data_IF_572528529205
#
_entry.id   IF_572528529205
#
_cell.length_a   1.000
_cell.length_b   1.000
_cell.length_c   1.000
_cell.angle_alpha   90.00
_cell.angle_beta   90.00
_cell.angle_gamma   90.00
#
_symmetry.space_group_name_H-M   'P 1'
#
loop_
_entity.id
_entity.type
_entity.pdbx_description
1 polymer ?
#
# COMPACT_ATOMS: atom_id res chain seq x y z
N UNK A 1 -71.85 -6.62 -3.41
CA UNK A 1 -71.21 -5.23 -3.40
C UNK A 1 -71.68 -3.82 -2.70
N UNK A 2 -70.49 -3.71 -1.99
CA UNK A 2 -70.39 -2.56 -1.04
C UNK A 2 -71.46 -2.42 -0.11
N UNK A 3 -71.48 -2.30 1.36
CA UNK A 3 -71.84 -0.97 2.49
C UNK A 3 -70.72 -0.93 3.44
N UNK A 4 -70.62 0.40 3.79
CA UNK A 4 -69.69 0.53 5.22
C UNK A 4 -71.21 1.37 6.14
N UNK A 5 -70.40 2.24 7.04
CA UNK A 5 -71.22 3.03 7.88
C UNK A 5 -72.07 2.32 9.35
N UNK A 6 -70.80 2.01 10.59
CA UNK A 6 -71.16 3.12 11.67
C UNK A 6 -72.42 2.53 12.60
N UNK A 7 -72.79 2.17 13.38
CA UNK A 7 -72.71 3.55 14.60
C UNK A 7 -71.60 3.24 16.06
N UNK A 8 -71.58 4.01 17.02
CA UNK A 8 -72.31 4.81 17.86
C UNK A 8 -71.55 5.92 18.87
N UNK A 9 -71.81 6.75 19.53
CA UNK A 9 -71.59 7.43 20.69
C UNK A 9 -71.48 6.15 22.11
N UNK A 10 -71.34 6.50 22.92
CA UNK A 10 -70.75 8.16 23.70
C UNK A 10 -69.88 7.65 25.10
N UNK A 11 -69.26 8.48 25.65
CA UNK A 11 -68.75 9.29 26.95
C UNK A 11 -69.26 8.27 28.28
N UNK A 12 -67.85 7.99 29.09
CA UNK A 12 -68.09 7.85 30.16
C UNK A 12 -66.57 8.81 30.46
N UNK A 13 -66.93 9.73 31.26
CA UNK A 13 -65.49 10.21 32.02
C UNK A 13 -65.84 9.85 33.63
N UNK A 14 -64.56 9.41 34.33
CA UNK A 14 -64.08 9.81 35.49
C UNK A 14 -62.68 10.28 35.83
N UNK A 15 -62.77 11.44 36.82
CA UNK A 15 -61.30 11.33 37.52
C UNK A 15 -61.04 10.11 38.60
N UNK A 16 -59.76 10.12 39.41
CA UNK A 16 -58.20 10.91 39.39
C UNK A 16 -56.98 10.21 39.74
N UNK A 17 -55.79 10.62 39.41
CA UNK A 17 -55.53 10.82 40.32
C UNK A 17 -54.02 11.08 40.01
N UNK A 18 -52.86 12.52 39.88
CA UNK A 18 -51.53 12.36 40.41
C UNK A 18 -50.76 11.66 38.94
N UNK A 19 -49.77 11.80 38.42
CA UNK A 19 -48.45 12.02 38.37
C UNK A 19 -47.51 12.65 38.52
N UNK A 20 -46.67 12.91 39.03
CA UNK A 20 -45.61 13.63 39.53
C UNK A 20 -44.52 14.07 38.40
N UNK A 21 -44.29 15.27 38.34
CA UNK A 21 -43.04 15.61 37.01
C UNK A 21 -41.97 15.27 37.43
N UNK A 22 -41.10 14.41 36.82
CA UNK A 22 -39.65 14.39 36.45
C UNK A 22 -39.34 13.96 35.10
N UNK A 23 -38.71 15.46 34.76
CA UNK A 23 -38.00 15.76 33.36
C UNK A 23 -36.87 15.15 33.02
N UNK A 24 -37.04 13.46 32.56
CA UNK A 24 -35.54 13.39 32.19
C UNK A 24 -35.26 13.95 30.61
N UNK A 25 -34.12 14.69 30.21
CA UNK A 25 -33.57 15.46 29.61
C UNK A 25 -32.96 14.32 28.64
N UNK A 26 -33.45 13.76 27.37
CA UNK A 26 -32.43 13.00 26.78
C UNK A 26 -31.48 14.06 25.48
N UNK A 27 -30.85 14.51 26.43
CA UNK A 27 -29.56 14.96 25.80
C UNK A 27 -28.79 14.16 24.83
N UNK A 28 -28.63 14.19 23.20
CA UNK A 28 -27.91 13.41 22.51
C UNK A 28 -26.66 13.59 22.82
N UNK A 29 -25.67 12.84 23.24
CA UNK A 29 -24.00 12.34 23.07
C UNK A 29 -23.22 12.74 21.87
N UNK A 30 -23.31 13.42 21.19
CA UNK A 30 -22.73 13.88 20.01
C UNK A 30 -21.35 14.16 20.13
N UNK A 31 -21.03 12.76 19.74
CA UNK A 31 -19.13 12.92 19.89
C UNK A 31 -18.59 13.49 19.08
N UNK A 32 -18.23 14.60 19.43
CA UNK A 32 -17.00 15.39 18.12
C UNK A 32 -15.68 14.55 17.78
N UNK A 33 -15.82 14.16 17.03
CA UNK A 33 -14.95 13.60 15.83
C UNK A 33 -13.79 14.86 16.40
N UNK A 34 -12.39 14.46 17.34
CA UNK A 34 -11.68 14.97 17.13
C UNK A 34 -10.84 15.37 15.49
N UNK A 35 -10.45 16.16 15.45
CA UNK A 35 -9.97 17.11 14.18
C UNK A 35 -8.66 16.68 14.50
N UNK A 36 -7.86 15.63 13.87
CA UNK A 36 -6.58 15.28 13.36
C UNK A 36 -5.56 16.43 13.99
N UNK A 37 -4.64 16.86 14.56
CA UNK A 37 -3.50 17.68 14.51
C UNK A 37 -3.38 18.22 12.97
N UNK A 38 -3.62 19.45 12.91
CA UNK A 38 -3.43 20.27 12.03
C UNK A 38 -1.80 20.61 11.37
N UNK A 39 -1.21 19.32 10.28
CA UNK A 39 -0.03 19.83 9.62
C UNK A 39 0.22 21.10 9.84
N UNK A 40 1.43 21.93 9.73
CA UNK A 40 1.90 23.39 9.83
C UNK A 40 2.50 23.01 8.78
N UNK A 41 1.63 23.70 7.69
CA UNK A 41 1.92 24.25 6.08
C UNK A 41 3.49 24.57 5.90
N UNK A 42 4.10 25.04 6.83
CA UNK A 42 5.59 25.27 5.99
C UNK A 42 6.09 24.18 6.37
N UNK A 43 5.94 23.16 6.62
CA UNK A 43 6.20 21.41 6.38
C UNK A 43 6.24 20.97 5.11
N UNK A 44 5.72 21.62 4.02
CA UNK A 44 4.97 21.33 2.60
C UNK A 44 6.05 22.58 1.57
N UNK A 45 6.66 23.22 2.51
CA UNK A 45 7.72 24.13 1.71
C UNK A 45 9.37 23.53 1.86
N UNK A 46 10.00 23.02 0.92
CA UNK A 46 11.26 22.54 1.18
C UNK A 46 11.93 22.19 -0.46
N UNK A 47 12.90 23.12 -0.55
CA UNK A 47 13.22 23.36 -2.13
C UNK A 47 14.34 22.05 -1.87
N UNK A 48 14.07 21.18 -3.32
CA UNK A 48 15.11 19.94 -3.50
C UNK A 48 16.47 20.37 -3.20
N UNK A 49 16.80 19.42 -2.50
CA UNK A 49 18.54 19.55 -2.27
C UNK A 49 18.95 17.98 -2.87
N UNK A 50 19.55 18.91 -3.99
CA UNK A 50 20.20 17.83 -4.85
C UNK A 50 21.58 17.11 -3.49
N UNK A 51 21.60 16.10 -2.93
CA UNK A 51 22.41 15.21 -2.71
C UNK A 51 22.93 14.88 -4.21
N UNK A 52 24.54 14.40 -3.76
CA UNK A 52 25.11 13.65 -4.31
C UNK A 52 24.66 12.40 -4.13
N UNK A 53 23.63 11.48 -4.38
CA UNK A 53 23.54 10.24 -3.48
C UNK A 53 24.70 9.17 -3.83
N UNK A 54 25.52 9.20 -2.61
CA UNK A 54 26.83 8.29 -3.03
C UNK A 54 26.29 7.49 -3.14
N UNK A 55 26.69 6.64 -4.80
CA UNK A 55 26.26 5.46 -4.99
C UNK A 55 26.63 4.24 -4.16
N UNK A 56 25.73 3.60 -3.76
CA UNK A 56 26.35 2.86 -3.25
C UNK A 56 26.93 1.88 -3.76
N UNK A 57 28.49 1.23 -4.11
CA UNK A 57 28.98 0.56 -4.33
C UNK A 57 29.13 -0.81 -3.72
N UNK A 58 28.27 -1.46 -4.09
CA UNK A 58 28.26 -3.03 -3.86
C UNK A 58 29.39 -3.59 -3.58
N UNK A 59 29.56 -4.60 -2.93
CA UNK A 59 30.48 -5.62 -1.92
C UNK A 59 30.75 -6.65 -3.14
N UNK A 60 29.37 -6.97 -3.78
CA UNK A 60 29.35 -8.40 -4.11
C UNK A 60 28.03 -7.74 -5.65
N UNK A 61 28.60 -8.78 -6.41
CA UNK A 61 27.48 -8.89 -7.81
C UNK A 61 26.66 -9.86 -7.23
N UNK A 62 25.09 -10.27 -8.14
CA UNK A 62 24.71 -11.26 -8.03
C UNK A 62 24.96 -12.71 -8.00
N UNK A 63 26.19 -12.82 -8.60
CA UNK A 63 26.89 -13.90 -8.70
C UNK A 63 27.44 -14.31 -7.86
N UNK A 64 28.22 -13.39 -7.35
CA UNK A 64 28.98 -13.96 -6.07
C UNK A 64 27.91 -14.71 -4.58
N UNK A 65 26.83 -14.39 -5.01
CA UNK A 65 25.84 -14.69 -3.77
C UNK A 65 25.12 -16.40 -4.24
N UNK A 66 25.70 -17.39 -5.44
CA UNK A 66 25.83 -18.71 -5.53
C UNK A 66 24.53 -19.48 -5.55
N UNK A 67 23.57 -18.25 -6.65
CA UNK A 67 22.52 -18.61 -6.80
C UNK A 67 21.98 -19.82 -7.70
N UNK A 68 21.01 -20.59 -7.62
CA UNK A 68 20.72 -21.86 -8.67
C UNK A 68 20.69 -21.25 -10.32
N UNK A 69 21.24 -22.19 -10.83
CA UNK A 69 21.08 -21.63 -12.22
C UNK A 69 20.32 -20.78 -13.07
N UNK A 70 18.95 -21.57 -12.83
CA UNK A 70 17.79 -20.73 -13.45
C UNK A 70 17.55 -19.20 -12.84
N UNK A 71 17.71 -19.21 -11.62
CA UNK A 71 18.04 -17.64 -11.19
C UNK A 71 18.92 -17.12 -11.78
N UNK A 72 20.32 -17.23 -12.04
CA UNK A 72 21.31 -16.38 -12.52
C UNK A 72 21.08 -16.11 -14.39
N UNK A 73 20.07 -17.02 -14.59
CA UNK A 73 19.95 -16.89 -16.06
C UNK A 73 18.62 -16.01 -16.44
N UNK A 74 17.81 -15.89 -15.28
CA UNK A 74 16.83 -14.95 -15.34
C UNK A 74 17.23 -13.85 -14.68
N UNK A 75 18.30 -13.44 -13.88
CA UNK A 75 19.14 -12.64 -13.50
C UNK A 75 19.78 -11.70 -14.79
N UNK A 76 20.26 -12.32 -15.67
CA UNK A 76 21.01 -12.28 -17.11
C UNK A 76 20.16 -11.65 -17.92
N UNK A 77 18.60 -12.59 -17.86
CA UNK A 77 17.80 -11.84 -19.01
C UNK A 77 16.77 -10.69 -18.21
N UNK A 78 17.15 -10.17 -17.15
CA UNK A 78 16.68 -8.86 -17.20
C UNK A 78 17.47 -8.13 -16.87
N UNK A 79 18.94 -7.90 -17.11
CA UNK A 79 20.12 -7.07 -16.91
C UNK A 79 20.40 -6.60 -15.88
N UNK A 80 20.18 -7.41 -14.75
CA UNK A 80 20.55 -7.60 -12.74
C UNK A 80 22.07 -8.17 -12.89
N UNK A 81 22.94 -6.89 -13.06
CA UNK A 81 24.14 -6.90 -12.65
C UNK A 81 24.64 -6.85 -11.04
N UNK A 82 24.18 -5.75 -10.97
CA UNK A 82 25.01 -5.32 -9.25
C UNK A 82 23.39 -5.11 -8.84
N UNK A 83 23.76 -5.91 -7.91
CA UNK A 83 22.59 -6.09 -6.46
C UNK A 83 22.55 -4.19 -5.37
N UNK A 84 21.34 -4.08 -5.23
CA UNK A 84 20.74 -2.67 -4.35
C UNK A 84 21.51 -3.02 -2.66
N UNK A 85 21.77 -1.67 -2.17
CA UNK A 85 22.38 -1.61 -0.57
C UNK A 85 21.24 -2.60 -0.17
N UNK A 86 20.43 -2.73 -0.23
CA UNK A 86 19.32 -3.80 0.26
C UNK A 86 19.56 -5.02 0.22
N UNK A 87 19.76 -5.48 -1.30
CA UNK A 87 20.04 -6.61 -1.50
C UNK A 87 21.18 -7.23 -1.06
N UNK A 88 22.22 -6.27 -1.28
CA UNK A 88 23.50 -6.75 -1.20
C UNK A 88 23.97 -6.99 0.29
N UNK A 89 23.04 -6.29 1.16
CA UNK A 89 23.14 -6.76 2.72
C UNK A 89 22.09 -7.59 3.08
N UNK A 90 21.15 -7.77 2.79
CA UNK A 90 19.99 -8.88 2.61
C UNK A 90 20.23 -10.38 2.58
N UNK A 91 20.76 -10.49 1.31
CA UNK A 91 20.89 -11.66 0.73
C UNK A 91 21.54 -12.71 1.05
N UNK A 92 22.90 -12.30 2.14
CA UNK A 92 23.51 -13.24 2.37
C UNK A 92 23.30 -13.73 3.81
N UNK A 93 22.32 -12.91 4.40
CA UNK A 93 22.05 -13.26 5.89
C UNK A 93 20.78 -14.18 5.64
N UNK A 94 20.21 -14.15 4.64
CA UNK A 94 18.77 -14.88 4.02
C UNK A 94 18.97 -15.89 3.46
N UNK A 95 20.03 -16.23 3.06
CA UNK A 95 20.88 -17.27 2.52
C UNK A 95 21.12 -18.46 3.83
N UNK A 96 21.74 -17.75 4.81
CA UNK A 96 22.16 -18.64 5.83
C UNK A 96 20.36 -19.09 6.98
N UNK A 97 19.66 -18.73 6.20
CA UNK A 97 18.63 -19.02 7.14
C UNK A 97 18.17 -18.24 8.68
N UNK A 98 18.68 -17.09 8.80
CA UNK A 98 18.83 -16.35 9.67
C UNK A 98 17.66 -15.10 9.56
N UNK A 99 16.59 -14.97 10.62
CA UNK A 99 15.66 -13.77 10.18
C UNK A 99 16.10 -12.12 10.17
N UNK A 100 15.27 -11.75 9.54
CA UNK A 100 16.04 -10.07 8.93
C UNK A 100 15.05 -9.34 8.87
N UNK A 101 15.32 -8.16 9.49
CA UNK A 101 14.44 -6.68 9.91
C UNK A 101 15.37 -5.87 8.88
N UNK A 102 14.51 -6.11 7.48
CA UNK A 102 14.95 -4.99 6.20
C UNK A 102 14.26 -3.47 6.64
N UNK A 103 15.07 -2.71 6.55
CA UNK A 103 14.95 -1.24 7.22
C UNK A 103 15.05 -0.57 5.33
N UNK A 104 14.22 0.06 4.38
CA UNK A 104 14.52 0.58 3.55
C UNK A 104 13.43 1.17 2.43
N UNK A 105 13.20 2.21 2.05
CA UNK A 105 12.20 2.88 0.92
C UNK A 105 11.90 1.76 0.46
N UNK A 106 10.99 2.39 -0.14
CA UNK A 106 9.68 1.61 -1.47
C UNK A 106 10.81 2.15 -3.01
N UNK A 107 11.02 1.26 -3.74
CA UNK A 107 11.78 1.60 -4.38
C UNK A 107 13.74 0.69 -4.97
N UNK A 108 13.85 1.14 -3.18
CA UNK A 108 15.38 0.12 -3.16
C UNK A 108 15.73 -1.63 -3.67
N UNK A 109 14.50 -1.68 -3.93
CA UNK A 109 14.66 -3.37 -4.48
C UNK A 109 14.81 -4.41 -3.41
N UNK A 110 14.04 -4.10 -2.29
CA UNK A 110 13.23 -5.01 -1.21
C UNK A 110 12.85 -6.07 -1.45
N UNK A 111 11.89 -6.05 -2.34
CA UNK A 111 11.17 -7.55 -3.91
C UNK A 111 12.37 -8.30 -4.53
N UNK A 112 13.14 -8.12 -4.91
CA UNK A 112 14.28 -8.94 -4.98
C UNK A 112 15.45 -9.58 -3.97
N UNK A 113 15.28 -8.51 -2.77
CA UNK A 113 16.39 -9.06 -1.62
C UNK A 113 15.75 -9.83 -1.18
N UNK A 114 14.36 -10.16 -0.94
CA UNK A 114 13.79 -11.46 -0.03
C UNK A 114 13.87 -12.43 -1.30
N UNK A 115 12.68 -12.49 -2.69
CA UNK A 115 12.28 -13.08 -3.21
C UNK A 115 13.61 -13.85 -3.60
N UNK A 116 15.17 -13.39 -4.47
CA UNK A 116 16.01 -14.76 -4.99
C UNK A 116 16.42 -15.34 -4.03
N UNK A 117 16.64 -14.81 -2.77
CA UNK A 117 16.75 -16.51 -1.67
C UNK A 117 15.55 -17.07 -1.49
N UNK A 118 14.77 -16.47 -1.32
CA UNK A 118 13.70 -17.37 -1.07
C UNK A 118 13.73 -18.40 -1.83
N UNK A 119 13.99 -18.54 -3.45
CA UNK A 119 13.35 -19.38 -4.64
C UNK A 119 14.75 -19.99 -4.34
N UNK A 120 15.50 -19.65 -4.49
CA UNK A 120 16.81 -20.35 -4.00
C UNK A 120 16.65 -21.48 -3.03
N UNK A 121 16.56 -21.22 -1.93
CA UNK A 121 16.03 -22.66 -1.11
C UNK A 121 14.89 -23.39 -1.76
N UNK A 122 13.41 -22.48 -1.69
CA UNK A 122 12.92 -23.49 -2.34
C UNK A 122 13.13 -24.28 -3.67
N UNK A 123 13.71 -24.31 -4.33
CA UNK A 123 14.46 -24.86 -5.72
C UNK A 123 15.12 -25.74 -4.87
N UNK A 124 16.39 -25.74 -3.92
CA UNK A 124 16.72 -26.87 -3.24
C UNK A 124 16.29 -27.77 -2.45
N UNK A 125 15.01 -27.19 -2.02
CA UNK A 125 13.79 -28.61 -1.25
C UNK A 125 12.27 -27.81 -1.28
N UNK A 126 11.90 -28.91 -2.28
CA UNK A 126 10.23 -28.47 -2.72
C UNK A 126 9.79 -29.04 -1.29
N UNK A 127 10.00 -29.59 -0.61
CA UNK A 127 9.07 -29.87 1.00
C UNK A 127 8.68 -28.28 1.26
N UNK A 128 8.83 -27.32 1.13
CA UNK A 128 8.93 -26.33 2.25
C UNK A 128 8.27 -25.23 1.26
N UNK A 129 7.85 -24.39 2.27
CA UNK A 129 6.74 -23.53 1.52
C UNK A 129 6.91 -22.05 2.12
N UNK A 130 6.67 -21.05 1.22
CA UNK A 130 6.57 -19.69 1.33
C UNK A 130 5.20 -18.71 1.39
N UNK A 131 4.90 -18.11 2.62
CA UNK A 131 3.83 -16.88 2.84
C UNK A 131 4.28 -15.44 2.24
N UNK A 132 3.86 -14.79 1.37
CA UNK A 132 4.29 -13.44 1.54
C UNK A 132 3.23 -12.45 1.38
N UNK A 133 3.03 -11.67 2.44
CA UNK A 133 2.24 -11.33 2.82
C UNK A 133 2.57 -9.36 2.61
N UNK A 134 1.29 -8.64 1.40
CA UNK A 134 1.49 -7.09 1.60
C UNK A 134 0.17 -6.30 1.75
N UNK A 135 0.57 -5.22 2.44
CA UNK A 135 -0.52 -4.43 2.63
C UNK A 135 -1.65 -4.34 1.24
N UNK A 136 -1.40 -3.93 0.31
CA UNK A 136 -2.05 -3.49 -0.98
C UNK A 136 -2.40 -4.64 -1.88
N UNK A 137 -3.17 -5.00 -2.22
CA UNK A 137 -3.63 -5.63 -4.13
C UNK A 137 -2.36 -5.66 -4.96
N UNK A 138 -2.55 -4.14 -5.06
CA UNK A 138 -1.50 -3.41 -6.56
C UNK A 138 -0.07 -4.60 -6.34
N UNK A 139 0.31 -4.33 -4.57
CA UNK A 139 2.10 -4.64 -4.41
C UNK A 139 1.88 -6.02 -4.21
N UNK A 140 0.90 -7.10 -3.99
CA UNK A 140 0.57 -8.44 -4.29
C UNK A 140 0.74 -8.97 -5.78
N UNK A 141 0.10 -8.31 -6.27
CA UNK A 141 0.21 -8.39 -8.00
C UNK A 141 1.85 -8.28 -8.43
N UNK A 142 2.21 -7.15 -7.82
CA UNK A 142 3.55 -6.64 -8.56
C UNK A 142 4.87 -7.74 -7.62
N UNK A 143 4.94 -8.50 -6.27
CA UNK A 143 5.51 -8.95 -5.69
C UNK A 143 5.43 -10.72 -6.67
N UNK A 144 4.11 -10.82 -7.36
CA UNK A 144 3.50 -11.88 -7.70
C UNK A 144 4.22 -12.14 -9.41
N UNK A 145 4.31 -10.71 -10.04
CA UNK A 145 4.83 -11.12 -11.52
C UNK A 145 6.45 -11.48 -11.33
N UNK A 146 6.96 -10.20 -9.92
CA UNK A 146 8.21 -10.07 -10.03
C UNK A 146 9.41 -12.07 -10.03
N UNK A 147 8.60 -12.50 -8.96
CA UNK A 147 8.12 -13.78 -8.48
C UNK A 147 8.55 -14.59 -9.70
N UNK A 148 7.83 -15.02 -10.30
CA UNK A 148 7.29 -15.73 -11.81
C UNK A 148 8.17 -15.20 -12.50
N UNK A 149 8.97 -13.97 -12.90
CA UNK A 149 10.01 -13.92 -13.88
C UNK A 149 11.14 -13.86 -13.23
N UNK A 150 11.32 -13.88 -12.02
CA UNK A 150 12.97 -14.84 -11.07
C UNK A 150 13.14 -16.33 -11.01
N UNK A 151 11.73 -17.37 -11.01
CA UNK A 151 11.42 -18.12 -10.89
C UNK A 151 10.95 -18.73 -12.50
N UNK A 152 11.19 -18.13 -13.22
CA UNK A 152 10.95 -18.69 -15.00
C UNK A 152 11.89 -19.89 -15.23
N UNK A 153 10.91 -20.85 -15.08
CA UNK A 153 11.44 -22.47 -15.63
C UNK A 153 12.01 -23.16 -14.62
N UNK A 154 11.99 -22.58 -13.12
CA UNK A 154 12.24 -23.45 -12.05
C UNK A 154 11.41 -24.43 -11.67
N UNK A 155 10.23 -24.59 -12.23
CA UNK A 155 9.23 -25.72 -11.77
C UNK A 155 8.37 -25.22 -10.46
N UNK A 156 8.61 -24.28 -9.89
CA UNK A 156 8.08 -23.37 -8.63
C UNK A 156 6.50 -23.23 -8.71
N UNK A 157 5.59 -23.54 -8.21
CA UNK A 157 4.04 -23.45 -8.35
C UNK A 157 3.41 -21.99 -7.39
N UNK A 158 3.24 -21.14 -7.47
CA UNK A 158 2.86 -19.60 -6.86
C UNK A 158 1.05 -19.75 -7.35
N UNK A 159 0.67 -19.18 -5.80
CA UNK A 159 -0.92 -18.29 -6.22
C UNK A 159 -0.73 -17.29 -5.31
N UNK A 160 -1.72 -16.33 -6.22
CA UNK A 160 -2.25 -14.96 -5.48
C UNK A 160 -3.80 -14.78 -4.83
N UNK A 161 -3.65 -14.49 -3.42
CA UNK A 161 -4.56 -14.64 -2.74
C UNK A 161 -4.69 -13.16 -2.45
N UNK A 162 -5.99 -12.45 -3.27
CA UNK A 162 -6.51 -11.15 -3.10
C UNK A 162 -7.72 -11.14 -3.23
N UNK A 163 -8.45 -9.75 -2.16
CA UNK A 163 -9.60 -9.35 -2.27
C UNK A 163 -10.05 -8.75 -3.31
N UNK A 164 -11.37 -8.83 -3.97
CA UNK A 164 -12.11 -7.93 -5.22
C UNK A 164 -11.99 -8.72 -6.40
N UNK A 165 -11.79 -10.04 -6.50
CA UNK A 165 -11.37 -11.19 -7.31
C UNK A 165 -12.31 -12.26 -6.95
N UNK A 166 -12.94 -13.00 -8.05
CA UNK A 166 -13.60 -14.38 -7.03
C UNK A 166 -12.62 -15.22 -6.44
N UNK A 167 -13.14 -15.54 -5.61
CA UNK A 167 -12.74 -17.25 -4.98
C UNK A 167 -12.55 -18.21 -5.57
N UNK A 168 -12.86 -18.83 -6.50
CA UNK A 168 -12.79 -19.90 -6.84
C UNK A 168 -11.66 -20.16 -8.13
N UNK A 169 -10.75 -19.42 -8.50
CA UNK A 169 -9.63 -19.45 -9.18
C UNK A 169 -9.32 -19.46 -7.96
N UNK A 170 -8.80 -18.91 -6.89
CA UNK A 170 -7.93 -18.75 -5.83
C UNK A 170 -7.92 -20.19 -5.22
N UNK A 171 -9.12 -20.98 -4.72
CA UNK A 171 -9.87 -22.27 -3.98
C UNK A 171 -9.08 -23.75 -5.47
N UNK A 172 -8.99 -23.39 -6.61
CA UNK A 172 -8.49 -24.00 -7.68
C UNK A 172 -7.26 -24.27 -7.21
N UNK A 173 -6.15 -23.01 -7.29
CA UNK A 173 -4.77 -22.57 -7.50
C UNK A 173 -4.37 -23.42 -5.85
N UNK A 174 -4.61 -23.22 -4.71
CA UNK A 174 -4.27 -23.99 -3.57
C UNK A 174 -4.60 -25.02 -3.38
N UNK A 175 -5.68 -26.20 -4.01
CA UNK A 175 -5.44 -27.33 -4.32
C UNK A 175 -4.15 -28.30 -5.35
N UNK A 176 -4.03 -27.34 -5.81
CA UNK A 176 -2.51 -27.41 -6.61
C UNK A 176 -1.22 -27.70 -4.99
N UNK A 177 -1.63 -27.17 -4.18
CA UNK A 177 -0.68 -27.14 -3.30
C UNK A 177 1.05 -26.34 -3.59
N UNK A 178 0.52 -25.10 -3.99
CA UNK A 178 1.86 -24.45 -4.22
C UNK A 178 2.89 -24.49 -3.50
N UNK A 179 4.28 -24.14 -3.29
CA UNK A 179 5.07 -23.82 -2.73
C UNK A 179 4.90 -22.32 -2.59
N UNK A 180 4.63 -21.57 -3.05
CA UNK A 180 4.34 -19.61 -3.13
C UNK A 180 3.01 -19.43 -2.75
N UNK A 181 2.81 -18.78 -1.82
CA UNK A 181 1.46 -18.02 -1.38
C UNK A 181 1.84 -16.32 -1.12
N UNK A 182 0.77 -15.64 -2.09
CA UNK A 182 1.37 -14.13 -2.22
C UNK A 182 -0.11 -13.16 -1.80
N UNK A 183 0.00 -13.12 -0.84
CA UNK A 183 -1.58 -12.04 -0.64
C UNK A 183 -1.66 -10.84 0.01
N UNK A 184 -2.88 -10.78 0.22
CA UNK A 184 -3.11 -9.34 1.22
C UNK A 184 -3.38 -10.14 2.45
N UNK A 185 -3.88 -9.24 3.65
CA UNK A 185 -3.92 -9.79 5.12
C UNK A 185 -5.32 -10.29 5.05
N UNK A 186 -6.28 -9.67 5.20
CA UNK A 186 -7.55 -9.74 4.72
C UNK A 186 -7.95 -11.10 3.85
N UNK A 187 -7.46 -11.36 3.14
CA UNK A 187 -7.58 -12.39 2.51
C UNK A 187 -7.19 -13.95 2.50
N UNK A 188 -5.63 -13.59 2.86
CA UNK A 188 -5.30 -14.69 3.25
C UNK A 188 -5.79 -15.17 4.86
N UNK A 189 -6.18 -14.47 5.95
CA UNK A 189 -7.27 -14.43 6.81
C UNK A 189 -8.98 -15.48 6.34
N UNK A 190 -9.42 -15.15 5.35
CA UNK A 190 -10.71 -15.15 4.69
C UNK A 190 -10.35 -17.01 4.27
N UNK A 191 -9.13 -17.31 3.77
CA UNK A 191 -9.31 -18.88 3.31
C UNK A 191 -8.39 -19.82 4.30
N UNK A 192 -8.04 -19.08 5.78
CA UNK A 192 -7.70 -19.66 6.87
C UNK A 192 -8.77 -19.68 7.54
N UNK A 193 -9.83 -18.90 8.04
CA UNK A 193 -11.07 -19.08 8.23
C UNK A 193 -12.24 -20.37 7.42
N UNK A 194 -12.19 -20.18 6.12
CA UNK A 194 -12.46 -21.31 5.55
C UNK A 194 -11.86 -22.66 5.35
N UNK A 195 -10.80 -22.73 6.11
CA UNK A 195 -9.36 -23.80 5.51
C UNK A 195 -9.36 -24.48 5.00
N UNK A 196 -9.43 -23.29 3.93
CA UNK A 196 -8.93 -23.78 2.35
C UNK A 196 -7.34 -23.48 2.15
N UNK A 197 -6.39 -22.53 2.79
CA UNK A 197 -5.14 -22.46 3.22
C UNK A 197 -4.83 -22.99 4.52
N UNK A 198 -3.91 -23.65 4.90
CA UNK A 198 -3.35 -24.08 5.82
C UNK A 198 -1.69 -23.83 5.71
N UNK A 199 -1.35 -23.37 6.98
CA UNK A 199 0.16 -22.82 7.15
C UNK A 199 1.20 -23.53 7.80
N UNK A 200 0.96 -24.79 8.37
CA UNK A 200 1.40 -26.07 9.22
C UNK A 200 2.81 -26.51 8.43
N UNK A 201 2.42 -25.96 6.67
CA UNK A 201 4.13 -26.84 5.88
C UNK A 201 4.89 -25.46 5.34
N UNK A 202 4.53 -24.37 5.83
CA UNK A 202 5.46 -23.59 5.42
C UNK A 202 6.64 -22.88 6.24
N UNK A 203 7.76 -22.96 5.96
CA UNK A 203 9.15 -22.67 6.33
C UNK A 203 9.61 -21.22 6.21
N UNK A 204 8.80 -20.59 5.21
CA UNK A 204 9.25 -19.14 5.64
C UNK A 204 8.43 -18.17 5.45
N UNK A 205 8.35 -16.90 6.28
CA UNK A 205 7.25 -16.42 5.74
C UNK A 205 8.05 -14.60 5.91
N UNK A 206 7.46 -13.61 4.65
CA UNK A 206 7.62 -12.22 4.30
C UNK A 206 6.70 -11.24 4.81
N UNK A 207 6.60 -10.13 5.60
CA UNK A 207 5.83 -9.39 5.31
C UNK A 207 6.61 -8.16 4.57
N UNK A 208 6.28 -7.55 3.82
CA UNK A 208 6.77 -5.92 3.34
C UNK A 208 5.45 -5.26 3.09
N UNK A 209 6.11 -4.02 3.53
CA UNK A 209 5.41 -3.07 3.77
C UNK A 209 4.96 -2.87 4.68
N UNK A 210 5.60 -3.36 6.33
CA UNK A 210 4.72 -3.99 7.82
C UNK A 210 3.84 -2.44 8.05
N UNK A 211 4.68 -1.42 8.23
CA UNK A 211 4.39 -0.47 8.51
C UNK A 211 2.93 0.07 7.73
N UNK A 212 2.95 -0.05 6.34
CA UNK A 212 1.59 -0.31 5.84
C UNK A 212 0.61 -0.93 5.88
N UNK A 213 0.79 -2.25 6.50
CA UNK A 213 -0.20 -2.83 7.31
C UNK A 213 -0.97 -2.59 8.51
N UNK A 214 0.38 -1.79 8.96
CA UNK A 214 -0.21 -0.98 10.41
C UNK A 214 -1.30 0.43 10.21
N UNK A 215 -0.84 1.32 8.87
CA UNK A 215 -1.96 2.77 8.47
C UNK A 215 -2.83 2.08 8.46
N UNK A 216 -3.31 0.46 7.42
CA UNK A 216 -4.50 -0.11 7.00
C UNK A 216 -5.22 -0.62 8.55
N UNK A 217 -4.64 -0.90 9.71
CA UNK A 217 -5.16 -1.35 10.75
C UNK A 217 -5.25 -2.76 10.73
N UNK A 218 -4.59 -3.74 9.97
CA UNK A 218 -4.42 -5.02 9.85
C UNK A 218 -3.65 -5.83 11.02
N UNK A 219 -3.25 -4.83 11.94
CA UNK A 219 -2.18 -5.83 12.93
C UNK A 219 -2.82 -6.57 13.69
N UNK A 220 -4.02 -7.04 13.38
CA UNK A 220 -5.10 -8.13 14.31
C UNK A 220 -4.73 -9.08 13.02
N UNK A 221 -5.01 -8.93 11.87
CA UNK A 221 -5.12 -9.96 10.91
C UNK A 221 -3.41 -10.50 10.79
N UNK A 222 -2.71 -9.79 11.18
CA UNK A 222 -1.53 -10.10 10.72
C UNK A 222 -0.60 -11.00 11.50
N UNK A 223 -1.43 -10.56 12.84
CA UNK A 223 -1.00 -11.56 14.25
C UNK A 223 -1.31 -12.93 13.96
N UNK A 224 -3.36 -12.93 13.60
CA UNK A 224 -4.04 -14.39 13.40
C UNK A 224 -3.03 -15.13 12.33
N UNK A 225 -2.69 -14.57 11.32
CA UNK A 225 -1.74 -15.31 10.24
C UNK A 225 -0.33 -15.49 10.88
N UNK A 226 0.28 -14.99 11.68
CA UNK A 226 1.64 -15.16 11.82
C UNK A 226 1.40 -16.89 13.06
N UNK A 227 0.49 -16.27 13.69
CA UNK A 227 0.03 -16.96 15.23
C UNK A 227 -0.36 -18.82 14.29
N UNK A 228 -1.09 -18.53 13.42
CA UNK A 228 -0.82 -19.85 12.50
C UNK A 228 0.05 -20.34 11.70
N UNK A 229 0.97 -19.98 11.70
CA UNK A 229 2.43 -20.20 11.17
C UNK A 229 3.36 -21.33 12.27
N UNK A 230 4.49 -22.20 11.64
CA UNK A 230 5.19 -22.60 12.43
C UNK A 230 5.87 -22.10 13.65
N UNK A 231 6.15 -22.48 14.99
CA UNK A 231 7.41 -21.79 15.42
C UNK A 231 8.95 -22.12 14.84
N UNK A 232 9.00 -23.07 14.17
CA UNK A 232 10.39 -23.32 13.76
C UNK A 232 9.94 -22.85 11.86
N UNK A 233 10.38 -21.51 11.29
CA UNK A 233 10.76 -20.97 10.05
C UNK A 233 11.24 -19.89 10.02
N UNK A 234 11.77 -19.66 8.76
CA UNK A 234 12.17 -18.27 8.63
C UNK A 234 11.18 -16.77 8.80
N UNK A 235 12.10 -15.95 9.25
CA UNK A 235 10.82 -14.71 9.24
C UNK A 235 11.19 -13.37 8.71
N UNK A 236 10.73 -13.21 7.94
CA UNK A 236 11.51 -11.76 6.92
C UNK A 236 10.63 -10.55 6.97
N UNK A 237 11.24 -9.43 7.53
CA UNK A 237 9.90 -8.07 7.57
C UNK A 237 10.75 -7.34 7.50
N UNK A 238 10.02 -6.55 6.07
CA UNK A 238 10.08 -5.50 4.98
C UNK A 238 9.71 -4.09 5.62
N UNK A 239 10.46 -3.10 5.85
CA UNK A 239 9.54 -1.55 6.46
C UNK A 239 10.02 -0.48 5.93
N UNK A 240 9.80 0.48 5.96
CA UNK A 240 10.63 2.00 5.44
C UNK A 240 10.77 2.22 7.09
N UNK A 241 9.67 2.51 8.04
CA UNK A 241 9.59 2.86 9.54
C UNK A 241 9.81 2.14 10.45
N UNK A 242 10.12 2.36 11.76
CA UNK A 242 10.47 1.44 12.81
C UNK A 242 9.51 2.07 14.23
N UNK A 243 8.03 2.13 14.29
CA UNK A 243 7.02 2.23 15.12
C UNK A 243 7.76 1.24 16.05
N UNK A 244 7.21 2.24 18.08
CA UNK A 244 7.00 0.77 18.74
C UNK A 244 5.97 -0.48 18.58
N UNK A 245 5.17 -0.26 17.91
CA UNK A 245 4.20 -1.30 17.31
C UNK A 245 4.62 -2.54 16.52
N UNK A 246 5.39 -2.01 15.63
CA UNK A 246 6.00 -3.12 14.49
C UNK A 246 7.32 -3.47 15.29
N UNK A 247 7.80 -3.07 16.41
CA UNK A 247 8.97 -3.44 17.28
C UNK A 247 7.98 -4.82 17.92
N UNK A 248 7.35 -4.45 18.32
CA UNK A 248 6.43 -5.20 19.37
C UNK A 248 6.04 -6.23 18.53
N UNK A 249 5.70 -6.43 17.17
CA UNK A 249 5.29 -7.67 16.07
C UNK A 249 6.57 -8.47 15.65
N UNK A 250 7.83 -7.32 15.28
CA UNK A 250 8.84 -8.23 15.46
C UNK A 250 9.21 -9.12 16.34
N UNK A 251 9.39 -8.61 17.60
CA UNK A 251 9.99 -9.04 19.11
C UNK A 251 8.88 -10.26 19.12
N UNK A 252 7.78 -10.76 18.69
CA UNK A 252 6.83 -11.21 19.12
C UNK A 252 6.96 -12.82 17.92
N UNK A 253 7.73 -12.29 16.53
CA UNK A 253 7.37 -12.93 15.54
C UNK A 253 8.18 -13.78 14.79
N UNK A 254 9.76 -13.02 15.47
CA UNK A 254 10.81 -13.41 14.98
C UNK A 254 11.89 -13.64 15.99
N UNK A 255 12.83 -14.89 15.46
CA UNK A 255 14.21 -15.11 16.53
C UNK A 255 15.17 -14.57 16.35
N UNK A 256 15.81 -13.45 16.80
CA UNK A 256 17.41 -12.76 17.23
C UNK A 256 17.48 -12.32 16.32
N UNK A 257 16.47 -11.33 15.23
CA UNK A 257 16.76 -11.13 13.57
C UNK A 257 18.09 -9.74 13.43
N UNK A 258 18.38 -10.36 12.31
CA UNK A 258 19.59 -9.38 11.99
C UNK A 258 18.65 -7.98 11.57
N UNK A 259 19.06 -7.02 12.08
CA UNK A 259 18.54 -5.47 11.37
C UNK A 259 19.43 -4.72 10.69
N UNK A 260 18.86 -4.78 9.24
CA UNK A 260 19.28 -4.75 8.41
C UNK A 260 18.44 -2.95 7.61
N UNK A 261 20.04 -1.80 8.22
CA UNK A 261 19.15 -0.76 7.47
C UNK A 261 20.18 -0.06 6.07
N UNK A 262 19.26 -0.08 4.81
CA UNK A 262 19.68 0.40 3.84
C UNK A 262 18.55 1.29 3.55
N UNK A 263 18.74 2.86 3.79
CA UNK A 263 18.36 4.44 3.79
C UNK A 263 19.45 4.90 2.79
N UNK A 264 18.95 5.09 1.48
CA UNK A 264 19.24 6.30 0.86
C UNK A 264 19.37 7.32 1.74
N UNK A 265 19.31 8.14 1.03
CA UNK A 265 18.78 10.26 1.63
C UNK A 265 17.52 9.63 1.51
N UNK A 266 16.35 10.58 2.25
CA UNK A 266 15.32 10.66 2.47
C UNK A 266 14.80 10.85 0.69
N UNK A 267 13.63 10.10 0.16
CA UNK A 267 13.44 10.67 -1.00
C UNK A 267 12.47 11.99 -0.95
N UNK A 268 12.10 12.80 0.28
CA UNK A 268 11.92 14.35 0.53
C UNK A 268 12.92 14.84 -0.08
N UNK A 269 14.14 14.43 -0.15
CA UNK A 269 15.73 15.62 -0.41
C UNK A 269 15.43 15.84 -2.02
N UNK A 270 15.05 14.67 -2.91
CA UNK A 270 15.11 14.58 -4.63
C UNK A 270 13.66 15.41 -4.62
N UNK A 271 12.99 16.30 -3.99
CA UNK A 271 11.69 16.80 -4.29
C UNK A 271 11.19 17.53 -3.78
N UNK A 272 11.51 18.53 -4.81
CA UNK A 272 10.69 19.82 -4.36
C UNK A 272 9.71 20.39 -3.58
N UNK A 273 9.33 20.83 -3.13
CA UNK A 273 8.14 20.83 -2.05
C UNK A 273 7.72 22.45 -1.86
N UNK A 274 6.73 22.45 -2.59
CA UNK A 274 5.73 23.98 -2.66
C UNK A 274 4.54 24.03 -2.33
N UNK A 275 3.83 25.41 -2.24
CA UNK A 275 2.68 25.58 -1.82
C UNK A 275 1.79 26.22 -2.50
N UNK A 276 0.49 25.69 -3.10
CA UNK A 276 -0.37 26.56 -3.45
C UNK A 276 -1.16 27.20 -2.98
N UNK A 277 -1.46 28.43 -2.33
CA UNK A 277 -2.58 28.86 -1.38
C UNK A 277 -3.87 29.13 -2.58
N UNK A 278 -5.01 28.08 -1.60
CA UNK A 278 -6.25 29.25 -1.63
C UNK A 278 -7.21 29.33 -1.43
N UNK A 279 -8.00 30.44 -2.11
CA UNK A 279 -9.37 31.11 -1.14
C UNK A 279 -10.55 30.40 -1.31
N UNK A 280 -10.89 29.72 -2.26
CA UNK A 280 -11.96 29.29 -2.21
C UNK A 280 -12.19 27.85 -3.31
N UNK A 281 -12.78 26.83 -3.68
CA UNK A 281 -13.02 25.86 -4.02
C UNK A 281 -12.94 25.84 -5.93
N UNK A 282 -13.32 27.02 -5.81
CA UNK A 282 -13.31 27.09 -7.21
C UNK A 282 -11.96 28.12 -7.91
N UNK A 283 -11.51 28.57 -6.58
CA UNK A 283 -9.89 29.07 -7.10
C UNK A 283 -9.02 27.61 -7.29
N UNK A 284 -9.22 26.85 -6.28
CA UNK A 284 -8.73 25.68 -6.26
C UNK A 284 -8.27 24.69 -7.70
N UNK A 285 -9.70 24.57 -8.82
CA UNK A 285 -9.41 24.25 -9.79
C UNK A 285 -9.22 25.10 -10.79
N UNK A 286 -8.94 26.03 -11.04
CA UNK A 286 -8.03 27.04 -11.56
C UNK A 286 -6.71 26.67 -11.64
N UNK A 287 -6.39 27.16 -10.42
CA UNK A 287 -4.93 27.05 -10.26
C UNK A 287 -4.77 25.52 -10.48
N UNK A 288 -5.03 24.07 -10.17
CA UNK A 288 -5.28 23.09 -10.91
C UNK A 288 -4.65 23.07 -12.14
N UNK A 289 -5.66 23.79 -12.84
CA UNK A 289 -5.68 23.87 -14.37
C UNK A 289 -4.09 25.05 -15.25
N UNK A 290 -3.64 25.90 -14.25
CA UNK A 290 -2.44 26.53 -14.59
C UNK A 290 -1.70 25.77 -13.73
N UNK A 291 -1.50 25.02 -13.08
CA UNK A 291 -0.10 24.09 -12.69
C UNK A 291 -0.34 22.75 -13.95
N UNK A 292 -1.16 21.89 -14.03
CA UNK A 292 -1.43 21.01 -15.19
C UNK A 292 -1.10 21.59 -16.93
N UNK A 293 -1.15 22.87 -17.12
CA UNK A 293 -0.27 23.21 -18.62
C UNK A 293 0.54 23.66 -19.20
N UNK A 294 1.74 23.43 -17.65
CA UNK A 294 2.99 24.10 -17.60
C UNK A 294 3.71 22.75 -18.27
N UNK A 295 4.79 22.72 -19.51
CA UNK A 295 5.37 22.22 -19.92
C UNK A 295 6.60 21.34 -19.54
N UNK A 296 6.68 21.85 -18.04
CA UNK A 296 7.34 20.53 -17.49
C UNK A 296 6.16 19.72 -16.71
N UNK A 297 4.72 19.63 -16.77
CA UNK A 297 4.07 18.59 -15.62
C UNK A 297 3.81 17.77 -17.13
N UNK A 298 4.36 16.83 -17.13
CA UNK A 298 4.17 15.35 -17.63
C UNK A 298 2.95 14.42 -17.09
N UNK A 299 3.95 13.01 -15.94
CA UNK A 299 3.01 12.04 -15.02
C UNK A 299 3.01 12.90 -14.12
N UNK A 300 1.54 12.72 -13.70
CA UNK A 300 1.33 13.46 -12.55
C UNK A 300 0.34 12.71 -11.69
N UNK A 301 0.84 12.66 -10.42
CA UNK A 301 -0.51 12.06 -9.54
C UNK A 301 -1.37 12.91 -8.19
N UNK A 302 -2.43 13.13 -8.79
CA UNK A 302 -3.27 13.51 -7.84
C UNK A 302 -3.70 12.98 -7.06
N UNK A 303 -3.58 13.43 -5.40
CA UNK A 303 -3.99 12.78 -4.03
C UNK A 303 -5.57 13.74 -3.69
N UNK A 304 -6.44 13.07 -3.16
CA UNK A 304 -7.70 13.23 -2.70
C UNK A 304 -8.20 12.61 -1.74
N UNK A 305 -8.98 13.03 -0.75
CA UNK A 305 -9.21 12.05 0.09
C UNK A 305 -10.02 10.66 0.04
N UNK A 306 -11.32 10.82 -0.81
CA UNK A 306 -12.72 10.45 -0.52
C UNK A 306 -13.00 10.24 -2.13
N UNK A 307 -13.20 8.72 -2.44
CA UNK A 307 -13.61 8.66 -3.32
C UNK A 307 -14.31 8.91 -4.22
N UNK A 308 -15.68 9.77 -4.19
CA UNK A 308 -16.45 10.61 -4.58
C UNK A 308 -15.31 11.85 -5.01
N UNK A 309 -14.47 12.50 -3.96
CA UNK A 309 -14.00 13.83 -4.33
C UNK A 309 -12.54 13.27 -5.43
N UNK A 310 -12.50 12.23 -5.54
CA UNK A 310 -11.58 11.64 -6.83
C UNK A 310 -12.30 11.88 -7.99
N UNK A 311 -13.63 11.00 -7.86
CA UNK A 311 -14.59 10.67 -9.27
C UNK A 311 -14.91 12.61 -9.74
N UNK A 312 -15.50 13.50 -8.74
CA UNK A 312 -15.78 14.46 -9.18
C UNK A 312 -14.84 15.14 -9.90
N UNK A 313 -12.98 15.14 -9.27
CA UNK A 313 -12.43 15.78 -9.90
C UNK A 313 -11.68 15.42 -11.24
N UNK A 314 -12.16 14.07 -11.12
CA UNK A 314 -12.09 12.97 -12.72
C UNK A 314 -12.51 13.65 -13.65
N UNK A 315 -14.19 14.08 -13.54
CA UNK A 315 -14.88 14.75 -14.38
C UNK A 315 -14.77 15.92 -14.75
N UNK A 316 -14.17 16.67 -13.89
CA UNK A 316 -13.75 17.98 -14.33
C UNK A 316 -12.90 18.31 -15.05
N UNK A 317 -11.41 17.43 -14.74
CA UNK A 317 -10.17 17.66 -16.01
C UNK A 317 -10.53 16.83 -16.87
N UNK A 318 -11.64 16.21 -17.29
CA UNK A 318 -11.93 15.51 -18.49
C UNK A 318 -12.49 16.44 -19.10
N UNK A 319 -13.37 17.24 -18.46
CA UNK A 319 -14.26 18.38 -19.53
C UNK A 319 -13.09 19.61 -19.68
N UNK A 320 -12.27 19.92 -19.02
CA UNK A 320 -11.49 20.88 -19.64
C UNK A 320 -10.06 19.87 -20.65
N UNK A 321 -10.32 18.96 -21.37
CA UNK A 321 -10.18 18.35 -22.09
C UNK A 321 -8.86 17.32 -21.48
N UNK A 322 -8.22 17.29 -20.26
CA UNK A 322 -6.95 16.76 -19.92
C UNK A 322 -7.07 15.00 -20.17
N UNK A 323 -5.95 14.53 -19.83
CA UNK A 323 -5.83 13.30 -20.29
C UNK A 323 -5.20 12.46 -19.16
N UNK A 324 -6.59 12.52 -18.40
CA UNK A 324 -7.21 11.52 -17.18
C UNK A 324 -7.88 10.13 -16.86
N UNK A 325 -7.36 9.20 -15.74
CA UNK A 325 -8.17 8.13 -15.28
C UNK A 325 -7.73 8.24 -13.72
N UNK A 326 -8.99 7.13 -12.82
CA UNK A 326 -8.72 7.55 -11.49
C UNK A 326 -8.70 6.35 -11.14
N UNK A 327 -8.20 6.41 -9.24
CA UNK A 327 -8.38 5.68 -8.51
C UNK A 327 -8.80 4.86 -7.16
N UNK A 328 -9.61 4.39 -7.06
CA UNK A 328 -9.72 4.78 -4.96
C UNK A 328 -10.51 3.13 -4.88
N UNK A 329 -10.71 2.73 -3.33
CA UNK A 329 -11.03 1.27 -3.33
C UNK A 329 -12.48 0.87 -3.45
N UNK A 330 -13.01 1.85 -3.90
CA UNK A 330 -14.84 1.09 -4.87
C UNK A 330 -14.51 0.96 -5.47
N UNK A 331 -13.38 1.17 -6.73
CA UNK A 331 -13.55 0.47 -7.77
C UNK A 331 -13.18 -1.06 -8.05
N UNK A 332 -13.40 -1.69 -8.74
CA UNK A 332 -13.61 -3.31 -9.21
C UNK A 332 -12.11 -3.31 -9.07
N UNK A 333 -11.11 -4.37 -9.12
CA UNK A 333 -10.14 -4.75 -9.68
C UNK A 333 -8.94 -4.71 -10.54
N UNK A 334 -10.16 -5.19 -11.87
CA UNK A 334 -9.94 -4.81 -12.95
C UNK A 334 -10.22 -3.41 -13.70
N UNK A 335 -11.07 -2.68 -13.06
CA UNK A 335 -10.96 -1.25 -13.43
C UNK A 335 -9.54 -0.50 -12.48
N UNK A 336 -9.30 -0.80 -11.11
CA UNK A 336 -8.12 -0.77 -10.81
C UNK A 336 -6.57 -0.56 -12.07
N UNK A 337 -6.76 -1.84 -11.69
CA UNK A 337 -5.22 -2.30 -13.12
C UNK A 337 -5.66 -1.88 -14.55
N UNK A 338 -6.44 -1.60 -14.72
CA UNK A 338 -6.69 -0.50 -16.32
C UNK A 338 -6.27 0.76 -16.03
N UNK A 339 -6.29 1.52 -15.06
CA UNK A 339 -5.97 2.86 -15.08
C UNK A 339 -4.94 2.71 -14.96
N UNK A 340 -4.05 2.14 -13.72
CA UNK A 340 -2.74 1.90 -13.46
C UNK A 340 -1.69 1.32 -14.59
N UNK A 341 -2.16 0.61 -15.57
CA UNK A 341 -2.00 0.22 -17.01
C UNK A 341 -1.50 1.76 -17.58
N UNK A 342 -3.17 2.03 -17.54
CA UNK A 342 -2.50 3.05 -18.53
C UNK A 342 -2.06 4.15 -18.71
N UNK A 343 -1.53 4.63 -17.27
CA UNK A 343 -1.23 5.48 -16.47
C UNK A 343 0.48 5.18 -16.49
N UNK A 344 1.08 3.51 -16.47
CA UNK A 344 2.49 3.42 -16.33
C UNK A 344 2.74 3.27 -18.08
N UNK A 345 1.68 3.31 -18.85
CA UNK A 345 1.96 3.13 -20.54
C UNK A 345 1.82 4.65 -20.98
N UNK A 346 1.89 5.76 -20.62
CA UNK A 346 1.52 6.93 -21.05
C UNK A 346 0.31 7.10 -22.07
N UNK A 347 -0.62 6.39 -21.48
CA UNK A 347 -1.97 6.35 -22.31
C UNK A 347 -2.95 7.26 -21.30
N UNK A 348 -2.57 8.01 -20.12
CA UNK A 348 -3.00 8.84 -19.65
C UNK A 348 -1.96 9.71 -18.45
N UNK A 349 -1.62 10.77 -18.87
CA UNK A 349 -0.72 11.90 -17.85
C UNK A 349 -1.21 11.87 -16.59
N UNK A 350 -2.48 12.12 -16.21
CA UNK A 350 -3.19 11.94 -14.84
C UNK A 350 -3.01 11.15 -14.32
N UNK A 351 -3.20 10.87 -13.28
CA UNK A 351 -3.99 9.20 -11.95
C UNK A 351 -4.58 10.23 -11.08
N UNK A 352 -5.58 9.82 -10.78
CA UNK A 352 -6.47 10.89 -9.61
C UNK A 352 -6.33 9.68 -8.59
N UNK A 353 -6.02 9.79 -7.46
CA UNK A 353 -6.31 8.48 -6.22
C UNK A 353 -6.69 9.12 -4.94
N UNK A 354 -6.95 8.08 -4.13
CA UNK A 354 -6.93 8.02 -2.79
C UNK A 354 -5.99 7.60 -2.10
N UNK A 355 -5.05 7.83 -0.85
CA UNK A 355 -4.20 7.29 -0.02
C UNK A 355 -4.11 5.70 -0.20
N UNK A 356 -5.08 5.11 0.48
CA UNK A 356 -5.57 3.51 0.36
C UNK A 356 -4.81 2.95 -0.93
N UNK A 357 -5.01 3.69 -2.12
CA UNK A 357 -5.84 3.42 -3.37
C UNK A 357 -4.53 3.93 -4.26
N UNK A 358 -3.56 4.36 -3.85
CA UNK A 358 -1.97 4.82 -4.42
C UNK A 358 -0.78 4.17 -3.54
N UNK A 359 -1.50 3.38 -2.27
CA UNK A 359 -0.48 3.14 -1.48
C UNK A 359 0.00 1.52 -2.51
N UNK A 360 1.64 1.48 -2.62
CA UNK A 360 2.22 0.71 -3.49
C UNK A 360 2.19 0.84 -4.82
N UNK A 361 1.99 1.65 -5.32
CA UNK A 361 1.63 2.09 -6.84
C UNK A 361 3.38 2.41 -6.98
N UNK A 362 3.71 1.59 -8.17
CA UNK A 362 4.74 1.32 -8.73
C UNK A 362 5.21 1.77 -10.12
N UNK A 363 5.64 2.85 -10.96
CA UNK A 363 5.59 3.62 -11.79
C UNK A 363 6.65 4.63 -11.85
N UNK A 364 7.49 4.60 -12.95
CA UNK A 364 8.55 5.39 -13.31
C UNK A 364 8.01 6.50 -13.51
N UNK A 365 8.70 7.55 -13.91
CA UNK A 365 8.61 8.95 -14.66
C UNK A 365 7.79 9.83 -14.04
N UNK A 366 6.95 9.29 -12.91
CA UNK A 366 6.14 10.38 -12.19
C UNK A 366 7.01 12.16 -11.59
N UNK A 367 6.57 12.61 -12.98
CA UNK A 367 7.17 14.30 -12.41
C UNK A 367 6.79 14.78 -11.17
N UNK A 368 5.55 14.95 -11.02
CA UNK A 368 4.97 15.39 -10.06
C UNK A 368 3.69 14.94 -9.25
N UNK A 369 4.04 15.03 -7.80
CA UNK A 369 2.94 14.84 -7.00
C UNK A 369 1.79 16.33 -6.57
N UNK A 370 0.62 16.20 -6.98
CA UNK A 370 -0.09 17.08 -6.15
C UNK A 370 -1.53 16.47 -5.00
N UNK A 371 -0.93 16.95 -3.67
CA UNK A 371 -1.73 16.99 -2.83
C UNK A 371 -3.03 18.15 -2.98
N UNK A 372 -3.66 17.72 -3.87
CA UNK A 372 -4.80 18.34 -4.09
C UNK A 372 -5.73 18.97 -2.30
N UNK A 373 -5.83 17.40 -1.69
CA UNK A 373 -6.37 17.51 0.02
C UNK A 373 -5.04 17.23 0.52
N UNK A 374 -4.81 18.46 1.60
CA UNK A 374 -3.90 17.74 2.49
C UNK A 374 -3.88 16.75 3.10
N UNK A 375 -2.62 15.78 3.25
CA UNK A 375 -2.64 14.37 3.77
C UNK A 375 -3.03 14.49 5.57
N UNK A 376 -3.59 13.32 5.70
CA UNK A 376 -4.19 13.50 7.85
C UNK A 376 -3.04 13.25 8.87
N UNK A 377 -1.54 12.69 7.86
CA UNK A 377 -0.48 12.48 8.43
C UNK A 377 0.47 13.12 7.89
N UNK A 378 1.76 13.14 8.26
CA UNK A 378 3.00 13.89 7.85
C UNK A 378 3.80 12.59 7.43
N UNK A 379 3.44 11.55 8.00
CA UNK A 379 4.10 10.01 7.45
C UNK A 379 3.13 9.54 5.93
N UNK A 380 1.52 10.01 5.69
CA UNK A 380 1.07 10.21 4.84
C UNK A 380 1.89 11.28 3.56
N UNK A 381 2.00 12.43 4.04
CA UNK A 381 2.80 13.12 3.12
C UNK A 381 4.41 12.71 2.36
N UNK A 382 4.97 12.32 3.39
CA UNK A 382 6.48 11.97 2.84
C UNK A 382 6.56 10.69 1.84
N UNK A 383 5.17 9.49 2.10
CA UNK A 383 4.73 8.49 1.44
C UNK A 383 3.72 9.35 -0.08
N UNK A 384 3.45 9.97 -0.18
CA UNK A 384 2.57 10.40 -1.38
C UNK A 384 4.02 11.11 -2.09
N UNK A 385 4.65 12.14 -1.78
CA UNK A 385 5.98 12.74 -2.29
C UNK A 385 7.01 11.49 -3.12
N UNK A 386 7.00 10.54 -1.97
CA UNK A 386 7.82 9.81 -2.41
C UNK A 386 7.51 8.88 -3.65
N UNK A 387 6.53 9.07 -4.40
CA UNK A 387 6.20 9.02 -5.64
C UNK A 387 7.01 9.18 -6.86
N UNK A 388 7.12 10.43 -6.56
CA UNK A 388 7.79 11.16 -7.66
C UNK A 388 9.70 11.27 -6.74
N UNK A 389 10.22 11.94 -7.60
CA UNK A 389 11.95 12.11 -7.26
C UNK A 389 12.87 10.62 -6.86
N UNK A 390 12.59 9.79 -7.83
CA UNK A 390 12.94 8.61 -7.94
C UNK A 390 13.55 8.38 -8.71
N UNK A 391 15.30 7.13 -8.69
CA UNK A 391 16.40 6.76 -9.94
C UNK A 391 17.22 7.91 -10.00
N UNK A 392 17.28 8.74 -9.09
CA UNK A 392 17.86 9.80 -9.00
C UNK A 392 17.48 11.25 -9.74
N UNK A 393 16.19 11.21 -10.28
CA UNK A 393 16.02 12.13 -11.30
C UNK A 393 14.94 13.23 -9.91
N UNK A 394 14.88 14.43 -10.85
CA UNK A 394 14.47 15.59 -9.63
C UNK A 394 12.67 15.83 -9.74
N UNK A 395 12.16 15.32 -8.74
CA UNK A 395 10.52 15.37 -8.64
C UNK A 395 10.06 16.80 -8.00
N UNK A 396 9.07 16.73 -8.12
CA UNK A 396 7.99 18.15 -7.81
C UNK A 396 6.51 17.47 -6.94
N UNK A 397 6.58 18.27 -5.80
CA UNK A 397 5.53 17.89 -4.98
C UNK A 397 4.38 19.00 -4.35
N UNK A 398 3.47 19.22 -4.84
CA UNK A 398 2.61 20.55 -5.10
C UNK A 398 1.33 20.35 -3.84
N UNK A 399 1.56 21.03 -2.54
CA UNK A 399 0.44 21.07 -1.87
C UNK A 399 -0.61 22.04 -2.13
N UNK A 400 -1.90 21.67 -2.18
CA UNK A 400 -3.00 22.92 -2.29
C UNK A 400 -3.18 23.13 -0.56
N UNK A 401 -3.04 24.57 -0.41
CA UNK A 401 -3.62 24.85 1.42
C UNK A 401 -4.45 26.39 1.23
N UNK A 402 -5.34 25.58 2.26
CA UNK A 402 -6.63 26.80 2.22
C UNK A 402 -6.14 27.86 2.97
N UNK A 403 -6.54 29.11 2.36
CA UNK A 403 -6.24 30.10 3.85
C UNK A 403 -7.28 29.75 4.38
N UNK A 404 -6.76 29.49 5.87
CA UNK A 404 -7.96 29.98 7.26
C UNK A 404 -8.26 31.06 7.39
N UNK A 405 -9.61 31.62 7.57
CA UNK A 405 -9.95 32.74 8.72
C UNK A 405 -9.71 32.32 9.72
#
# INVERSE_FOLDING_TARGET
MKNGYKPRNARGKNYSRNYSSNNRRRGGGGGKRKFGKTIDPKRFVKPAKFSEVKEYEPTNTFFDFGFNEVITQNLVAKNFEKPTQIQDKSIPVILRGEDVVGIANTGTGKTGAFLLPLLHNLMANRSQKALIIAPTRELAIQIEKECAAFAKKSGLFGTLLIGGVPIGPQLRDLRSRPEIVIGTPGRIKDHLERKTLKLHDFSYVVLDEVDRMLDMGFINDIRDILSNLPDQRQSLFFSATMSNTIKGLIETFTNSPVHIMARTAETSDNVDQAVINYKQDVDKIERLHELLVLENVQKTLIFRETKYSVEKLHKELKTRGFSADYMHGGKSQGARQRALKKFHKDEVDILIATDVAARGIDVDGISHVINYDIPQTYDDYTHRIGRTGRGGEIGYAVTFVGHRR
#
